data_IF_783328394963
#
_entry.id   IF_783328394963
#
_cell.length_a   1.000
_cell.length_b   1.000
_cell.length_c   1.000
_cell.angle_alpha   90.00
_cell.angle_beta   90.00
_cell.angle_gamma   90.00
#
_symmetry.space_group_name_H-M   'P 1'
#
loop_
_entity.id
_entity.type
_entity.pdbx_description
1 polymer ?
#
# COMPACT_ATOMS: atom_id res chain seq x y z
N UNK A 1 -1.92 -22.36 23.84
CA UNK A 1 -0.97 -22.64 23.31
C UNK A 1 0.52 -22.16 23.19
N UNK A 2 1.57 -23.03 23.60
CA UNK A 2 3.02 -22.04 23.38
C UNK A 2 3.32 -21.30 21.98
N UNK A 3 3.25 -20.18 21.84
CA UNK A 3 3.44 -19.43 20.57
C UNK A 3 5.18 -19.73 20.66
N UNK A 4 4.97 -20.21 19.19
CA UNK A 4 6.80 -20.78 18.90
C UNK A 4 7.56 -19.31 17.85
N UNK A 5 8.34 -19.02 17.94
CA UNK A 5 9.26 -17.83 17.35
C UNK A 5 9.05 -18.71 15.81
N UNK A 6 9.11 -18.19 14.62
CA UNK A 6 9.05 -18.76 13.39
C UNK A 6 10.33 -18.36 12.67
N UNK A 7 10.75 -16.69 13.13
CA UNK A 7 11.95 -16.12 12.25
C UNK A 7 11.64 -14.86 12.88
N UNK A 8 12.45 -13.95 12.57
CA UNK A 8 12.89 -12.56 12.85
C UNK A 8 13.02 -12.09 11.68
N UNK A 9 12.53 -11.03 11.13
CA UNK A 9 12.66 -9.81 10.02
C UNK A 9 12.71 -8.61 10.52
N UNK A 10 13.96 -7.77 10.29
CA UNK A 10 14.02 -6.63 10.73
C UNK A 10 13.17 -6.04 11.85
N UNK A 11 12.81 -5.01 11.76
CA UNK A 11 11.60 -4.98 13.29
C UNK A 11 10.47 -5.94 13.53
N UNK A 12 10.56 -6.56 13.16
CA UNK A 12 8.88 -7.88 13.33
C UNK A 12 9.80 -9.37 13.80
N UNK A 13 8.92 -9.71 14.46
CA UNK A 13 8.94 -11.23 15.15
C UNK A 13 7.80 -11.77 14.51
N UNK A 14 7.98 -12.71 13.73
CA UNK A 14 6.33 -13.63 13.57
C UNK A 14 6.42 -15.17 14.15
N UNK A 15 5.29 -14.91 15.22
CA UNK A 15 4.79 -16.20 15.74
C UNK A 15 4.02 -17.49 14.87
N UNK A 16 4.25 -18.71 15.47
CA UNK A 16 3.70 -19.55 15.14
C UNK A 16 1.67 -19.39 14.67
N UNK A 17 1.21 -18.54 15.58
CA UNK A 17 0.26 -18.02 15.66
C UNK A 17 -0.62 -17.16 14.25
N UNK A 18 0.74 -16.33 13.90
CA UNK A 18 0.21 -15.21 13.51
C UNK A 18 0.03 -15.40 11.66
N UNK A 19 1.00 -16.36 11.08
CA UNK A 19 0.53 -16.80 9.78
C UNK A 19 -1.26 -17.51 9.78
N UNK A 20 -1.91 -17.70 10.87
CA UNK A 20 -3.06 -18.44 10.22
C UNK A 20 -4.01 -17.16 10.61
N UNK A 21 -3.32 -16.01 10.65
CA UNK A 21 -4.57 -14.92 10.22
C UNK A 21 -4.75 -14.57 8.88
N UNK A 22 -3.86 -15.02 7.98
CA UNK A 22 -3.37 -15.15 6.47
C UNK A 22 -5.12 -16.30 5.88
N UNK A 23 -5.19 -17.19 6.68
CA UNK A 23 -6.51 -18.09 6.02
C UNK A 23 -7.73 -17.69 5.47
N UNK A 24 -8.65 -18.12 4.98
CA UNK A 24 -9.48 -17.62 4.21
C UNK A 24 -10.35 -17.64 5.13
N UNK A 25 -11.46 -15.99 5.49
CA UNK A 25 -11.79 -15.67 6.63
C UNK A 25 -11.60 -15.75 7.64
N UNK A 26 -10.52 -15.17 7.63
CA UNK A 26 -9.47 -14.86 9.04
C UNK A 26 -9.27 -13.12 9.08
N UNK A 27 -9.32 -12.33 10.35
CA UNK A 27 -8.55 -11.17 10.04
C UNK A 27 -7.32 -10.59 10.20
N UNK A 28 -7.03 -9.90 9.36
CA UNK A 28 -5.72 -9.91 9.13
C UNK A 28 -5.08 -9.04 10.38
N UNK A 29 -3.79 -10.11 10.85
CA UNK A 29 -3.33 -9.40 12.75
C UNK A 29 -2.01 -8.13 11.91
N UNK A 30 -2.15 -7.61 13.47
CA UNK A 30 -0.74 -6.58 13.19
C UNK A 30 0.42 -7.37 12.63
N UNK A 31 1.51 -8.34 13.13
CA UNK A 31 2.01 -9.16 12.66
C UNK A 31 2.47 -9.16 11.39
N UNK A 32 1.21 -9.64 10.69
CA UNK A 32 1.59 -10.22 9.14
C UNK A 32 1.33 -8.90 8.36
N UNK A 33 0.51 -7.65 9.01
CA UNK A 33 0.86 -6.86 8.14
C UNK A 33 2.25 -5.99 8.01
N UNK A 34 2.77 -6.19 9.43
CA UNK A 34 3.78 -5.51 9.75
C UNK A 34 5.13 -6.44 8.75
N UNK A 35 5.02 -7.29 8.62
CA UNK A 35 5.94 -8.60 8.42
C UNK A 35 6.08 -7.97 6.42
N UNK A 36 4.64 -7.65 6.17
CA UNK A 36 4.62 -7.74 4.68
C UNK A 36 5.27 -5.99 4.39
N UNK A 37 5.33 -5.23 5.34
CA UNK A 37 5.67 -3.74 5.50
C UNK A 37 6.98 -3.76 5.21
N UNK A 38 7.57 -4.50 6.26
CA UNK A 38 9.01 -5.12 6.37
C UNK A 38 9.72 -5.56 4.83
N UNK A 39 8.64 -6.58 4.41
CA UNK A 39 9.12 -6.61 3.19
C UNK A 39 9.07 -5.76 2.04
N UNK A 40 8.67 -4.96 1.93
CA UNK A 40 8.00 -3.82 1.28
C UNK A 40 9.44 -2.89 1.10
N UNK A 41 9.61 -2.33 1.79
CA UNK A 41 10.92 -1.93 2.27
C UNK A 41 12.14 -2.03 2.20
N UNK A 42 12.55 -3.24 2.26
CA UNK A 42 13.50 -3.96 2.37
C UNK A 42 13.94 -4.75 0.58
N UNK A 43 12.70 -5.45 0.07
CA UNK A 43 13.36 -6.22 -1.11
C UNK A 43 12.22 -5.64 -2.51
N UNK A 44 11.48 -4.81 -2.03
CA UNK A 44 10.51 -3.76 -3.23
C UNK A 44 11.32 -2.70 -3.29
N UNK A 45 11.33 -1.66 -2.46
CA UNK A 45 11.45 -0.46 -2.20
C UNK A 45 12.96 -0.27 -2.24
N UNK A 46 13.52 -1.11 -1.77
CA UNK A 46 14.65 -1.30 -1.34
C UNK A 46 15.75 -0.38 -0.52
N UNK A 47 15.17 0.07 0.56
CA UNK A 47 15.30 1.42 1.50
C UNK A 47 15.17 2.53 0.78
N UNK A 48 14.29 2.54 0.08
CA UNK A 48 13.97 4.28 -0.43
C UNK A 48 13.40 4.97 0.65
N UNK A 49 14.69 6.14 1.24
CA UNK A 49 14.32 6.73 2.24
C UNK A 49 13.09 7.95 1.73
N UNK A 50 12.34 7.93 0.66
CA UNK A 50 11.19 9.17 1.06
C UNK A 50 9.62 8.16 0.99
N UNK A 51 9.91 7.29 1.34
CA UNK A 51 9.00 6.91 1.62
C UNK A 51 8.86 5.71 3.14
N UNK A 52 7.70 6.01 3.88
CA UNK A 52 7.52 4.96 5.37
C UNK A 52 6.50 4.69 5.38
N UNK A 53 6.55 3.14 5.68
CA UNK A 53 5.60 2.12 6.14
C UNK A 53 5.18 2.49 7.83
N UNK A 54 4.46 3.29 8.13
CA UNK A 54 4.78 3.18 9.55
C UNK A 54 3.80 1.60 10.22
N UNK A 55 3.95 1.10 10.74
CA UNK A 55 3.58 0.08 11.50
C UNK A 55 2.02 -0.06 12.61
N UNK A 56 1.27 -0.56 12.55
CA UNK A 56 -0.10 -0.47 13.41
C UNK A 56 -0.01 -0.63 14.57
N UNK A 57 1.22 -1.23 15.00
CA UNK A 57 1.04 -1.38 16.79
C UNK A 57 1.67 1.03 16.75
N UNK A 58 2.16 1.36 16.01
CA UNK A 58 2.76 2.26 16.13
C UNK A 58 1.72 3.25 15.91
N UNK A 59 0.42 3.38 14.81
CA UNK A 59 0.03 3.92 14.36
C UNK A 59 -1.76 3.63 15.52
N UNK A 60 -1.59 2.70 16.28
CA UNK A 60 -2.31 2.56 17.21
C UNK A 60 -1.95 3.33 18.58
N UNK A 61 -0.14 3.07 19.10
CA UNK A 61 0.00 3.51 19.86
C UNK A 61 -0.34 5.27 20.01
N UNK A 62 -0.20 5.79 18.60
CA UNK A 62 -0.15 7.08 18.31
C UNK A 62 -1.64 7.46 18.54
N UNK A 63 -2.36 7.20 17.91
CA UNK A 63 -3.80 7.69 17.99
C UNK A 63 -4.35 7.27 19.50
N UNK A 64 -4.60 6.09 20.61
CA UNK A 64 -4.67 6.06 21.81
C UNK A 64 -3.87 7.26 22.61
N UNK A 65 -2.69 7.86 22.49
CA UNK A 65 -1.88 8.45 23.52
C UNK A 65 -2.34 10.05 23.33
N UNK A 66 -2.95 10.67 24.86
CA UNK A 66 -3.55 11.65 24.84
C UNK A 66 -2.49 12.63 24.29
N UNK A 67 -1.37 12.88 25.12
CA UNK A 67 -0.38 13.65 24.32
C UNK A 67 0.28 13.59 23.04
N UNK A 68 0.53 13.46 21.77
CA UNK A 68 0.62 12.91 20.52
C UNK A 68 2.17 13.21 20.43
N UNK A 69 2.82 14.32 21.48
CA UNK A 69 4.52 14.64 21.69
C UNK A 69 5.00 14.08 22.37
N UNK A 70 4.21 13.05 23.02
CA UNK A 70 4.92 12.03 24.19
C UNK A 70 5.72 11.24 23.12
N UNK A 71 5.05 10.81 21.99
CA UNK A 71 5.44 9.83 21.41
C UNK A 71 6.43 10.31 20.36
N UNK A 72 6.63 11.16 20.08
CA UNK A 72 7.52 11.53 18.99
C UNK A 72 8.98 11.08 18.97
N UNK A 73 9.57 10.47 20.32
CA UNK A 73 10.79 9.54 20.56
C UNK A 73 10.48 8.40 19.92
N UNK A 74 9.01 7.99 19.55
CA UNK A 74 8.82 6.80 19.44
C UNK A 74 8.28 6.53 18.31
N UNK A 75 8.38 7.34 17.25
CA UNK A 75 8.33 7.49 15.90
C UNK A 75 9.49 7.80 14.96
N UNK A 76 9.71 7.45 13.89
CA UNK A 76 11.12 7.25 13.32
C UNK A 76 11.34 9.16 13.20
N UNK A 77 12.88 8.82 13.40
CA UNK A 77 13.43 10.50 13.60
C UNK A 77 13.19 11.49 12.64
N UNK A 78 13.14 10.67 11.24
CA UNK A 78 13.14 10.81 9.94
C UNK A 78 12.09 10.79 9.56
N UNK A 79 10.91 10.56 10.31
CA UNK A 79 9.48 10.83 9.41
C UNK A 79 9.36 12.07 8.88
N UNK A 80 9.77 13.31 9.46
CA UNK A 80 10.17 14.68 8.31
C UNK A 80 10.30 15.09 7.12
N UNK A 81 11.40 13.73 7.11
CA UNK A 81 11.61 13.93 5.90
C UNK A 81 11.29 13.01 4.34
N UNK A 82 10.51 12.40 5.36
CA UNK A 82 9.96 11.46 4.05
C UNK A 82 8.67 12.47 3.41
N UNK A 83 8.64 11.80 1.82
CA UNK A 83 7.57 12.11 1.13
C UNK A 83 6.27 11.49 1.18
N UNK A 84 6.01 10.24 1.38
CA UNK A 84 5.30 9.07 1.10
C UNK A 84 4.73 8.71 2.74
N UNK A 85 4.26 8.50 3.67
CA UNK A 85 4.06 7.86 4.91
C UNK A 85 2.65 7.14 4.98
N UNK A 86 2.25 5.99 4.48
CA UNK A 86 1.53 5.18 4.35
C UNK A 86 0.96 4.54 5.91
N UNK A 87 -0.19 4.60 6.03
CA UNK A 87 -0.76 4.48 7.86
C UNK A 87 -1.65 3.56 7.62
N UNK A 88 -1.22 2.50 8.42
CA UNK A 88 -2.77 1.25 8.54
C UNK A 88 -3.27 1.48 9.65
N UNK A 89 -4.50 2.32 9.60
CA UNK A 89 -5.56 3.03 10.66
C UNK A 89 -6.28 1.98 10.64
N UNK A 90 -6.58 1.21 12.72
CA UNK A 90 -7.89 0.14 12.76
C UNK A 90 -8.41 1.22 13.91
N UNK A 91 -9.70 0.51 14.03
CA UNK A 91 -11.00 1.19 14.74
C UNK A 91 -10.92 0.57 16.37
N UNK A 92 -9.64 -0.10 16.46
CA UNK A 92 -9.27 -0.73 18.29
C UNK A 92 -9.36 0.18 19.15
N UNK A 93 -10.40 0.06 20.09
CA UNK A 93 -9.69 1.03 21.28
C UNK A 93 -8.93 0.47 22.50
N UNK A 94 -8.42 -0.32 22.08
CA UNK A 94 -7.28 -1.03 23.17
C UNK A 94 -6.20 -1.17 22.27
N UNK A 95 -5.18 -1.28 23.51
CA UNK A 95 -3.59 -1.35 22.81
C UNK A 95 -3.14 -2.68 22.96
N UNK A 96 -4.00 -3.35 24.13
CA UNK A 96 -3.53 -5.38 23.89
C UNK A 96 -4.89 -5.62 23.67
N UNK A 97 -4.40 -7.02 23.22
CA UNK A 97 -5.67 -7.91 22.61
C UNK A 97 -6.19 -7.97 23.52
N UNK A 98 -7.87 -8.35 23.76
CA UNK A 98 -8.74 -8.60 24.77
C UNK A 98 -9.67 -9.76 24.44
N UNK A 99 -9.08 -10.78 25.06
CA UNK A 99 -10.51 -11.80 24.69
C UNK A 99 -11.88 -11.34 24.04
N UNK A 100 -12.80 -11.17 22.86
CA UNK A 100 -13.31 -10.45 21.99
C UNK A 100 -12.88 -9.62 21.02
N UNK A 101 -11.91 -9.11 21.30
CA UNK A 101 -11.48 -8.43 19.89
C UNK A 101 -11.27 -7.08 20.42
N UNK A 102 -10.16 -6.47 20.13
CA UNK A 102 -9.46 -5.26 20.70
C UNK A 102 -10.25 -3.86 19.29
N UNK A 103 -10.47 -4.60 17.78
CA UNK A 103 -10.86 -3.64 16.43
C UNK A 103 -10.73 -4.57 15.87
N UNK A 104 -12.04 -3.93 15.19
CA UNK A 104 -12.56 -5.33 13.42
C UNK A 104 -12.38 -4.48 12.36
N UNK A 105 -11.68 -3.18 12.27
CA UNK A 105 -11.79 -2.67 10.59
C UNK A 105 -10.48 -2.39 10.71
N UNK A 106 -9.57 -2.65 9.17
CA UNK A 106 -8.54 -1.87 8.56
C UNK A 106 -8.63 -0.82 7.62
N UNK A 107 -8.13 -0.31 7.54
CA UNK A 107 -8.35 0.89 6.87
C UNK A 107 -6.62 1.55 6.36
N UNK A 108 -6.66 2.24 4.57
CA UNK A 108 -5.35 2.93 4.73
C UNK A 108 -5.03 4.59 4.66
N UNK A 109 -4.54 5.32 5.41
CA UNK A 109 -4.69 6.90 5.40
C UNK A 109 -3.06 6.51 4.77
N UNK A 110 -2.81 7.20 3.72
CA UNK A 110 -1.20 8.22 2.78
C UNK A 110 -1.21 9.19 3.30
N UNK A 111 -0.08 9.71 3.63
CA UNK A 111 0.18 11.14 4.03
C UNK A 111 0.99 11.63 2.84
N UNK A 112 1.15 12.66 2.25
CA UNK A 112 1.81 12.92 1.15
C UNK A 112 2.11 14.60 1.33
N UNK A 113 3.92 14.66 1.86
CA UNK A 113 4.45 15.80 1.21
C UNK A 113 5.07 16.51 0.25
N UNK A 114 3.73 17.50 -0.06
CA UNK A 114 4.29 18.09 -1.38
C UNK A 114 4.26 19.85 -0.94
N UNK A 115 4.19 20.68 -1.74
CA UNK A 115 4.04 21.83 -1.44
C UNK A 115 2.74 22.37 -0.79
N UNK A 116 1.69 21.27 -1.11
CA UNK A 116 0.63 21.58 -0.88
C UNK A 116 0.34 20.07 0.12
N UNK A 117 0.49 19.84 0.71
CA UNK A 117 0.46 18.69 1.65
C UNK A 117 -0.79 18.31 2.03
N UNK A 118 -0.95 16.89 1.66
CA UNK A 118 -2.40 15.93 1.55
C UNK A 118 -2.56 14.99 2.22
N UNK A 119 -3.56 14.25 2.48
CA UNK A 119 -3.98 13.02 2.91
C UNK A 119 -4.86 12.06 2.07
N UNK A 120 -4.31 10.54 1.59
CA UNK A 120 -5.45 10.06 0.79
C UNK A 120 -5.98 9.03 1.77
N UNK A 121 -7.52 8.71 1.76
CA UNK A 121 -7.89 7.95 2.56
C UNK A 121 -8.64 6.53 1.96
N UNK A 122 -8.14 5.27 2.05
CA UNK A 122 -9.48 4.33 1.51
C UNK A 122 -9.63 3.53 2.30
N UNK A 123 -10.74 2.84 2.08
CA UNK A 123 -11.41 2.12 3.22
C UNK A 123 -12.31 1.10 2.27
N UNK A 124 -12.17 -0.12 2.16
CA UNK A 124 -12.69 -1.40 2.00
C UNK A 124 -14.08 -1.44 2.34
N UNK A 125 -14.32 -0.55 3.04
CA UNK A 125 -15.34 -1.27 3.69
C UNK A 125 -16.54 0.48 3.95
N UNK A 126 -17.31 1.26 2.95
CA UNK A 126 -17.75 1.95 3.07
C UNK A 126 -17.44 3.74 4.09
N UNK A 127 -15.97 3.35 3.69
CA UNK A 127 -15.77 4.54 4.84
C UNK A 127 -15.99 4.20 6.68
N UNK A 128 -16.13 3.17 6.77
CA UNK A 128 -16.71 2.48 8.19
C UNK A 128 -15.19 3.43 9.33
N UNK A 129 -13.83 3.39 9.03
CA UNK A 129 -12.71 3.71 9.70
C UNK A 129 -12.65 5.11 10.07
N UNK A 130 -13.54 5.77 8.89
CA UNK A 130 -13.00 7.29 8.74
C UNK A 130 -13.13 8.09 10.00
N UNK A 131 -13.64 8.27 11.08
CA UNK A 131 -13.62 9.07 12.03
C UNK A 131 -11.93 8.91 13.29
N UNK A 132 -11.41 7.33 13.23
CA UNK A 132 -10.52 6.85 13.44
C UNK A 132 -8.74 7.10 12.80
N UNK A 133 -9.10 7.47 11.28
CA UNK A 133 -8.33 7.90 10.22
C UNK A 133 -7.80 9.84 10.11
N UNK A 134 -9.31 10.58 10.88
CA UNK A 134 -9.28 11.63 11.29
C UNK A 134 -8.40 11.96 12.46
N UNK A 135 -8.88 11.31 13.80
CA UNK A 135 -7.81 10.95 14.82
C UNK A 135 -6.35 10.91 14.52
N UNK A 136 -6.46 9.84 14.49
CA UNK A 136 -5.06 9.38 13.64
C UNK A 136 -4.20 10.59 12.57
N UNK A 137 -4.90 11.36 11.97
CA UNK A 137 -4.12 12.90 11.46
C UNK A 137 -4.16 13.68 12.27
N UNK A 138 -5.21 13.73 12.69
CA UNK A 138 -4.48 14.86 13.83
C UNK A 138 -3.58 14.86 14.64
N UNK A 139 -3.56 13.46 15.21
CA UNK A 139 -2.19 13.76 16.14
C UNK A 139 -0.66 13.56 14.95
N UNK A 140 -1.07 13.25 14.43
CA UNK A 140 0.29 12.78 12.81
C UNK A 140 0.39 14.69 12.46
N UNK A 141 -0.48 15.62 12.31
CA UNK A 141 -0.57 17.15 11.88
C UNK A 141 0.29 17.66 13.09
N UNK A 142 -0.12 17.23 14.19
CA UNK A 142 0.45 18.49 15.46
C UNK A 142 2.28 17.41 15.62
N UNK A 143 2.68 16.58 15.24
CA UNK A 143 4.02 16.00 14.44
C UNK A 143 4.64 16.07 13.63
N UNK A 144 4.03 16.40 12.46
CA UNK A 144 4.77 17.05 11.43
C UNK A 144 5.18 18.25 11.22
N UNK A 145 3.49 19.17 11.22
CA UNK A 145 3.55 20.23 10.76
C UNK A 145 3.60 21.66 12.22
N UNK A 146 3.59 20.86 13.04
CA UNK A 146 3.58 21.94 14.25
C UNK A 146 2.13 22.53 15.01
N UNK A 147 2.06 23.77 15.15
CA UNK A 147 0.63 24.73 15.37
C UNK A 147 0.52 25.36 14.61
N UNK A 148 1.22 25.96 13.64
CA UNK A 148 1.23 26.97 12.85
C UNK A 148 0.68 26.90 11.31
N UNK A 149 0.78 25.73 10.54
CA UNK A 149 0.28 25.28 9.35
C UNK A 149 -1.01 25.51 9.08
N UNK A 150 -1.30 25.64 7.76
CA UNK A 150 -2.86 24.87 7.37
C UNK A 150 -2.62 23.41 7.48
N UNK A 151 -4.10 23.24 8.05
CA UNK A 151 -4.46 21.87 8.01
C UNK A 151 -4.39 21.01 6.88
N UNK A 152 -3.89 20.24 6.32
CA UNK A 152 -3.86 19.24 5.08
C UNK A 152 -5.26 18.57 4.83
N UNK A 153 -5.83 18.59 3.91
CA UNK A 153 -7.09 18.15 3.64
C UNK A 153 -7.16 16.78 3.94
N UNK A 154 -8.10 15.68 3.91
CA UNK A 154 -8.14 14.37 3.74
C UNK A 154 -8.90 14.18 2.30
N UNK A 155 -8.70 13.88 1.63
CA UNK A 155 -9.38 13.15 0.38
C UNK A 155 -9.74 11.95 0.14
N UNK A 156 -10.78 11.54 0.70
CA UNK A 156 -11.57 10.46 0.92
C UNK A 156 -11.88 9.48 -0.67
N UNK A 157 -11.48 8.76 -1.09
CA UNK A 157 -11.29 7.68 -2.47
C UNK A 157 -12.12 6.74 -2.91
N UNK A 158 -13.27 7.14 -3.44
CA UNK A 158 -14.08 5.49 -4.12
C UNK A 158 -12.96 4.38 -4.17
N UNK A 159 -12.55 3.35 -3.85
CA UNK A 159 -12.28 2.10 -3.92
C UNK A 159 -12.88 0.88 -4.12
N UNK A 160 -11.86 -0.40 -4.47
CA UNK A 160 -12.68 -1.81 -4.47
C UNK A 160 -12.58 -2.02 -3.00
N UNK A 161 -14.18 -2.56 -3.02
CA UNK A 161 -15.17 -2.69 -1.39
C UNK A 161 -14.54 -4.20 -1.41
N UNK A 162 -14.91 -4.32 0.01
CA UNK A 162 -14.98 -6.08 0.42
C UNK A 162 -15.62 -6.80 0.16
N UNK A 163 -16.21 -8.19 -0.12
CA UNK A 163 -17.48 -9.03 -0.39
C UNK A 163 -17.71 -9.51 0.81
N UNK A 164 -16.48 -9.65 1.69
CA UNK A 164 -16.90 -10.20 3.11
C UNK A 164 -16.36 -9.00 4.37
N UNK A 165 -16.60 -9.77 5.69
CA UNK A 165 -15.99 -9.57 6.99
C UNK A 165 -14.96 -9.32 6.92
N UNK A 166 -13.82 -10.17 6.30
CA UNK A 166 -12.11 -10.16 6.80
C UNK A 166 -11.22 -9.57 6.16
N UNK A 167 -11.39 -9.42 4.85
CA UNK A 167 -10.91 -8.68 3.99
C UNK A 167 -10.20 -7.46 4.15
N UNK A 168 -10.45 -6.61 4.72
CA UNK A 168 -10.19 -5.29 5.41
C UNK A 168 -8.51 -4.99 5.40
N UNK A 169 -8.01 -5.86 6.09
CA UNK A 169 -6.55 -6.13 6.36
C UNK A 169 -5.49 -6.30 4.96
N UNK A 170 -6.18 -7.32 4.27
CA UNK A 170 -5.22 -7.42 3.24
C UNK A 170 -5.41 -6.46 1.90
N UNK A 171 -6.76 -5.42 2.03
CA UNK A 171 -7.13 -4.30 1.07
C UNK A 171 -5.78 -3.47 1.27
N UNK A 172 -5.53 -3.68 2.62
CA UNK A 172 -4.50 -2.19 3.13
C UNK A 172 -3.67 -2.88 2.59
N UNK A 173 -3.04 -3.69 2.48
CA UNK A 173 -1.82 -4.44 1.87
C UNK A 173 -2.08 -4.17 0.14
N UNK A 174 -3.02 -4.36 -0.35
CA UNK A 174 -3.16 -4.39 -1.91
C UNK A 174 -3.38 -2.68 -1.77
N UNK A 175 -3.85 -1.84 -1.83
CA UNK A 175 -3.76 -0.18 -1.70
C UNK A 175 -2.20 -0.06 -1.41
N UNK A 176 -1.68 -0.96 -0.28
CA UNK A 176 -0.45 -0.12 -0.15
C UNK A 176 1.15 -0.83 -1.33
N UNK A 177 1.24 -1.93 -1.44
CA UNK A 177 1.58 -2.66 -2.21
C UNK A 177 1.35 -1.56 -3.74
N UNK A 178 0.07 -1.52 -4.07
CA UNK A 178 0.23 -1.14 -5.72
C UNK A 178 0.44 0.41 -5.72
N UNK A 179 0.28 1.74 -4.59
CA UNK A 179 0.92 2.94 -4.61
C UNK A 179 2.11 3.17 -4.03
N UNK A 180 2.81 2.30 -3.28
CA UNK A 180 4.49 2.62 -3.30
C UNK A 180 5.12 1.87 -4.09
N UNK A 181 4.59 0.72 -5.12
CA UNK A 181 4.78 0.53 -6.12
C UNK A 181 4.97 1.38 -7.59
N UNK A 182 3.62 2.35 -7.61
CA UNK A 182 3.41 3.09 -8.80
C UNK A 182 4.32 4.72 -8.64
N UNK A 183 4.52 4.94 -6.94
CA UNK A 183 5.30 6.22 -6.57
C UNK A 183 6.87 5.61 -6.53
N UNK A 184 7.32 4.64 -6.16
CA UNK A 184 8.92 4.47 -6.75
C UNK A 184 9.06 4.37 -7.77
N UNK A 185 7.81 3.74 -8.97
CA UNK A 185 8.04 3.85 -10.53
C UNK A 185 8.52 5.32 -11.33
N UNK A 186 7.12 6.47 -10.75
CA UNK A 186 7.53 7.54 -10.90
C UNK A 186 8.96 8.31 -11.21
N UNK A 187 9.58 7.87 -10.07
CA UNK A 187 10.74 8.46 -9.53
C UNK A 187 12.03 7.86 -10.28
N UNK A 188 11.68 6.81 -11.04
CA UNK A 188 12.51 6.44 -11.86
C UNK A 188 12.75 7.14 -12.88
N UNK A 189 13.62 7.44 -13.65
CA UNK A 189 13.61 8.72 -14.76
C UNK A 189 12.91 7.72 -15.18
N UNK A 190 11.71 8.71 -16.51
CA UNK A 190 11.16 7.50 -17.66
C UNK A 190 11.83 7.24 -18.69
N UNK A 191 11.46 5.99 -19.50
CA UNK A 191 12.37 5.69 -19.92
C UNK A 191 12.36 6.11 -21.42
N UNK A 192 13.59 6.71 -22.34
CA UNK A 192 13.75 7.18 -22.99
C UNK A 192 12.11 7.01 -24.07
N UNK A 193 11.56 8.06 -24.55
CA UNK A 193 10.39 8.14 -25.36
C UNK A 193 11.13 7.75 -26.48
N UNK A 194 10.87 6.08 -27.16
CA UNK A 194 11.36 6.22 -28.09
C UNK A 194 10.85 6.85 -29.03
N UNK A 195 10.93 7.94 -30.05
CA UNK A 195 10.67 8.40 -31.13
C UNK A 195 9.94 7.09 -31.84
N UNK A 196 8.95 7.32 -32.37
CA UNK A 196 8.24 7.23 -33.70
C UNK A 196 9.47 8.01 -34.58
N UNK A 197 10.39 7.19 -35.03
CA UNK A 197 11.48 8.25 -36.12
C UNK A 197 11.83 9.44 -35.94
N UNK A 198 12.70 9.94 -34.88
CA UNK A 198 12.50 11.41 -34.58
C UNK A 198 13.30 11.46 -36.47
N UNK A 199 12.71 12.72 -37.29
CA UNK A 199 13.69 13.38 -38.35
C UNK A 199 14.73 13.78 -37.01
N UNK A 200 15.85 12.96 -36.83
CA UNK A 200 17.10 12.75 -36.78
C UNK A 200 17.26 13.68 -34.83
N UNK A 201 17.69 13.17 -34.17
CA UNK A 201 18.76 13.15 -33.02
C UNK A 201 19.16 12.23 -32.56
N UNK A 202 20.58 11.72 -32.55
CA UNK A 202 21.27 10.49 -31.88
C UNK A 202 21.25 10.16 -30.33
N UNK A 203 20.82 8.93 -30.10
CA UNK A 203 20.51 8.62 -29.08
C UNK A 203 21.67 7.38 -28.48
N UNK A 204 22.09 7.08 -27.25
CA UNK A 204 23.47 6.67 -26.92
C UNK A 204 22.77 5.10 -26.74
N UNK A 205 23.36 3.84 -27.47
CA UNK A 205 23.18 2.19 -27.70
C UNK A 205 22.99 1.70 -26.61
N UNK A 206 23.64 2.32 -24.92
CA UNK A 206 23.94 1.20 -24.05
C UNK A 206 22.41 1.62 -23.29
N UNK A 207 21.40 2.90 -23.59
CA UNK A 207 20.10 3.41 -22.78
C UNK A 207 19.71 2.41 -22.88
N UNK A 208 19.36 1.28 -24.45
CA UNK A 208 18.28 1.09 -24.80
C UNK A 208 18.44 -0.56 -24.71
N UNK A 209 19.85 -0.96 -24.59
CA UNK A 209 20.17 -2.43 -23.68
C UNK A 209 19.30 -2.19 -22.09
N UNK A 210 19.65 -1.48 -21.67
CA UNK A 210 18.73 -1.10 -19.81
C UNK A 210 17.64 -1.31 -20.03
N UNK A 211 16.82 -0.60 -20.96
CA UNK A 211 15.36 -0.76 -21.02
C UNK A 211 14.74 -2.22 -21.38
N UNK A 212 15.52 -2.55 -22.05
CA UNK A 212 14.78 -4.05 -22.72
C UNK A 212 15.26 -5.03 -21.57
N UNK A 213 16.24 -5.05 -21.14
CA UNK A 213 16.44 -5.62 -19.70
C UNK A 213 15.58 -5.34 -18.46
N UNK A 214 15.37 -4.25 -18.33
CA UNK A 214 14.20 -3.41 -17.46
C UNK A 214 12.89 -4.66 -17.75
N UNK A 215 12.39 -4.42 -19.09
CA UNK A 215 11.19 -4.71 -19.32
C UNK A 215 11.39 -6.65 -19.17
N UNK A 216 12.54 -7.31 -19.47
CA UNK A 216 12.54 -8.52 -19.38
C UNK A 216 12.78 -8.98 -17.69
N UNK A 217 13.26 -7.80 -17.00
CA UNK A 217 13.31 -8.03 -15.54
C UNK A 217 11.65 -7.69 -14.56
N UNK A 218 11.20 -7.46 -15.09
CA UNK A 218 9.51 -6.51 -14.90
C UNK A 218 8.78 -8.05 -15.32
N UNK A 219 8.65 -8.45 -16.70
CA UNK A 219 8.45 -10.19 -16.58
C UNK A 219 8.76 -10.87 -15.88
N UNK A 220 10.22 -11.18 -15.65
CA UNK A 220 10.56 -12.28 -14.99
C UNK A 220 10.34 -12.14 -13.55
N UNK A 221 9.97 -11.13 -12.54
CA UNK A 221 9.31 -11.03 -11.30
C UNK A 221 8.06 -10.73 -11.19
N UNK A 222 7.19 -10.55 -12.22
CA UNK A 222 5.80 -10.43 -12.42
C UNK A 222 5.27 -12.40 -12.75
N UNK A 223 6.56 -12.55 -13.97
CA UNK A 223 6.60 -14.25 -13.96
C UNK A 223 6.91 -14.99 -12.84
N UNK A 224 7.62 -14.14 -11.84
CA UNK A 224 8.16 -14.87 -10.72
C UNK A 224 6.86 -15.03 -9.48
N UNK A 225 6.20 -14.60 -9.36
CA UNK A 225 4.47 -14.30 -8.92
C UNK A 225 3.64 -15.00 -9.55
N UNK A 226 4.05 -15.30 -10.90
CA UNK A 226 2.78 -15.94 -11.80
C UNK A 226 3.26 -17.52 -12.04
N UNK A 227 4.51 -17.64 -11.81
CA UNK A 227 5.29 -19.06 -12.13
C UNK A 227 5.01 -20.37 -10.84
N UNK A 228 4.41 -19.49 -9.83
CA UNK A 228 3.88 -20.55 -8.75
C UNK A 228 2.35 -20.26 -9.15
N UNK A 229 1.63 -20.38 -10.01
CA UNK A 229 0.30 -20.69 -10.37
C UNK A 229 0.17 -22.23 -10.75
N UNK A 230 -0.71 -22.65 -10.70
CA UNK A 230 -0.98 -23.78 -11.31
C UNK A 230 -1.90 -23.81 -12.85
N UNK A 231 -1.48 -24.30 -13.94
CA UNK A 231 -1.91 -24.33 -15.48
C UNK A 231 -3.29 -24.68 -15.52
N UNK A 232 -4.93 -24.26 -15.14
CA UNK A 232 -5.84 -24.77 -16.29
C UNK A 232 -6.65 -25.46 -15.19
N UNK A 233 -7.90 -25.04 -14.88
CA UNK A 233 -9.10 -25.52 -16.18
C UNK A 233 -10.40 -24.71 -15.24
N UNK A 234 -11.99 -25.44 -16.00
CA UNK A 234 -12.62 -24.23 -16.81
C UNK A 234 -13.78 -23.40 -16.02
N UNK A 235 -14.03 -22.42 -16.97
CA UNK A 235 -15.26 -21.59 -17.31
C UNK A 235 -16.92 -21.72 -16.00
N UNK A 236 -16.68 -20.64 -15.38
CA UNK A 236 -17.93 -19.93 -14.96
C UNK A 236 -17.78 -18.57 -14.60
N UNK A 237 -18.06 -17.44 -15.65
CA UNK A 237 -17.37 -16.27 -15.28
C UNK A 237 -18.90 -15.16 -15.98
N UNK A 238 -19.76 -15.03 -15.85
CA UNK A 238 -20.68 -13.92 -16.18
C UNK A 238 -20.59 -12.44 -15.28
N UNK A 239 -20.21 -12.82 -13.99
CA UNK A 239 -20.97 -11.94 -12.93
C UNK A 239 -19.96 -11.67 -11.91
N UNK A 240 -18.46 -12.39 -11.59
CA UNK A 240 -17.58 -12.72 -10.76
C UNK A 240 -16.92 -10.76 -11.52
N UNK A 241 -16.70 -10.42 -10.53
CA UNK A 241 -16.00 -9.00 -10.36
C UNK A 241 -13.78 -9.83 -10.89
N UNK A 242 -13.35 -10.75 -10.27
CA UNK A 242 -12.44 -11.03 -10.62
C UNK A 242 -12.33 -12.31 -11.85
N UNK A 243 -11.44 -12.42 -12.61
CA UNK A 243 -10.89 -13.53 -13.75
C UNK A 243 -10.81 -14.89 -12.90
N UNK A 244 -10.93 -16.36 -13.58
CA UNK A 244 -10.22 -17.31 -12.89
C UNK A 244 -8.64 -16.98 -13.12
N UNK A 245 -7.92 -15.86 -13.27
CA UNK A 245 -7.41 -15.92 -12.98
C UNK A 245 -6.60 -14.63 -11.86
N UNK A 246 -7.65 -14.36 -11.44
CA UNK A 246 -7.66 -13.79 -10.08
C UNK A 246 -7.91 -11.94 -10.67
N UNK A 247 -7.34 -11.80 -11.36
CA UNK A 247 -7.23 -10.25 -11.82
C UNK A 247 -9.13 -9.90 -13.04
N UNK A 248 -9.50 -8.58 -13.05
CA UNK A 248 -10.10 -7.82 -13.83
C UNK A 248 -9.70 -7.51 -15.46
N UNK A 249 -10.55 -7.56 -16.27
CA UNK A 249 -10.02 -6.80 -17.29
C UNK A 249 -10.34 -5.85 -17.34
N UNK A 250 -9.87 -4.68 -17.60
CA UNK A 250 -10.35 -3.48 -17.83
C UNK A 250 -11.50 -3.36 -18.69
N UNK A 251 -12.51 -2.78 -18.21
CA UNK A 251 -14.01 -2.32 -18.97
C UNK A 251 -13.50 -1.03 -19.53
N UNK A 252 -13.41 -1.04 -21.32
CA UNK A 252 -12.58 0.43 -21.79
C UNK A 252 -14.27 1.49 -21.43
N UNK A 253 -13.54 2.48 -20.34
CA UNK A 253 -14.36 3.53 -20.48
C UNK A 253 -14.86 4.11 -21.56
N UNK A 254 -16.42 4.10 -21.16
CA UNK A 254 -16.93 4.95 -22.04
C UNK A 254 -16.77 6.52 -21.84
N UNK A 255 -16.30 7.34 -22.54
CA UNK A 255 -16.14 8.77 -22.87
C UNK A 255 -17.04 9.76 -22.72
N UNK A 256 -17.53 9.88 -21.77
CA UNK A 256 -18.41 10.89 -21.26
C UNK A 256 -18.29 12.06 -21.98
N UNK A 257 -18.76 12.57 -23.37
CA UNK A 257 -18.31 13.58 -24.02
C UNK A 257 -19.34 14.70 -23.34
N UNK A 258 -18.89 16.33 -22.81
CA UNK A 258 -19.82 16.96 -22.86
C UNK A 258 -21.09 17.53 -22.04
N UNK A 259 -20.70 18.28 -21.21
CA UNK A 259 -21.55 20.10 -21.50
C UNK A 259 -20.92 20.48 -20.38
N UNK A 260 -20.29 21.98 -21.12
CA UNK A 260 -20.03 23.17 -20.29
C UNK A 260 -21.35 24.27 -20.43
N UNK A 261 -21.66 24.29 -19.22
CA UNK A 261 -22.51 25.72 -18.93
C UNK A 261 -21.37 26.21 -17.91
N UNK A 262 -21.33 28.14 -18.89
CA UNK A 262 -20.63 28.95 -18.04
C UNK A 262 -21.34 29.38 -16.80
N UNK A 263 -20.81 30.09 -16.43
CA UNK A 263 -21.19 30.85 -14.60
C UNK A 263 -20.34 31.61 -14.27
N UNK A 264 -20.28 32.76 -14.40
CA UNK A 264 -19.18 33.89 -13.57
C UNK A 264 -18.50 33.22 -12.28
N UNK A 265 -17.06 33.34 -12.05
CA UNK A 265 -16.32 34.10 -11.30
C UNK A 265 -16.20 33.90 -9.59
N UNK A 266 -15.39 32.67 -9.42
CA UNK A 266 -14.39 33.28 -8.88
C UNK A 266 -13.57 32.09 -9.41
N UNK A 267 -11.92 32.44 -9.81
CA UNK A 267 -11.07 31.37 -10.28
C UNK A 267 -10.33 30.61 -8.45
N UNK A 268 -10.62 29.66 -8.07
CA UNK A 268 -9.63 28.93 -6.99
C UNK A 268 -8.46 28.99 -7.95
N UNK A 269 -7.09 29.39 -7.60
CA UNK A 269 -5.53 28.85 -7.68
C UNK A 269 -5.78 27.75 -8.23
N UNK A 270 -6.19 27.17 -10.01
CA UNK A 270 -6.02 25.78 -10.25
C UNK A 270 -4.72 25.24 -9.77
N UNK A 271 -4.47 24.58 -9.48
CA UNK A 271 -2.86 23.64 -9.27
C UNK A 271 -3.18 22.82 -10.75
N UNK A 272 -2.39 22.81 -11.39
CA UNK A 272 -2.11 22.28 -12.67
C UNK A 272 -1.44 21.28 -12.14
N UNK A 273 -2.26 20.33 -11.19
CA UNK A 273 -1.79 18.35 -11.38
C UNK A 273 -1.94 18.29 -12.49
N UNK A 274 -0.94 17.44 -13.23
CA UNK A 274 -0.69 16.44 -14.17
C UNK A 274 -1.65 15.41 -14.51
N UNK A 275 -1.59 15.13 -15.59
CA UNK A 275 -2.69 14.05 -15.97
C UNK A 275 -2.71 12.57 -14.80
N UNK A 276 -1.33 12.50 -14.52
CA UNK A 276 -0.82 11.23 -13.65
C UNK A 276 -0.93 11.80 -12.18
N UNK A 277 -0.83 12.81 -11.95
CA UNK A 277 -1.49 13.23 -10.44
C UNK A 277 -2.95 12.77 -10.35
N UNK A 278 -3.51 12.93 -11.14
CA UNK A 278 -5.10 12.44 -10.99
C UNK A 278 -5.57 10.88 -11.37
N UNK A 279 -4.39 10.23 -11.87
CA UNK A 279 -4.39 8.76 -11.85
C UNK A 279 -3.94 7.83 -10.55
N UNK A 280 -2.88 8.77 -10.31
CA UNK A 280 -1.83 7.64 -9.67
C UNK A 280 -3.01 7.67 -8.50
N UNK A 281 -3.57 8.02 -7.94
CA UNK A 281 -4.29 8.23 -6.31
C UNK A 281 -5.51 7.39 -6.71
N UNK A 282 -6.71 7.20 -7.84
CA UNK A 282 -6.82 6.28 -8.16
C UNK A 282 -6.96 4.46 -8.29
N UNK A 283 -7.89 3.73 -7.32
CA UNK A 283 -7.26 2.52 -7.40
C UNK A 283 -8.84 1.85 -8.18
N UNK A 284 -8.66 0.93 -9.08
CA UNK A 284 -9.86 0.08 -9.20
C UNK A 284 -9.39 -1.45 -9.22
N UNK A 285 -10.58 -2.32 -9.17
CA UNK A 285 -10.34 -3.49 -9.18
C UNK A 285 -9.60 -4.02 -9.71
N UNK A 286 -9.21 -3.69 -11.45
CA UNK A 286 -8.57 -4.03 -12.17
C UNK A 286 -6.93 -3.77 -11.74
N UNK A 287 -6.76 -2.75 -10.73
CA UNK A 287 -5.19 -3.16 -10.30
C UNK A 287 -4.77 -3.64 -9.64
N UNK A 288 -6.31 -4.22 -8.87
CA UNK A 288 -5.65 -6.04 -7.94
C UNK A 288 -5.39 -6.67 -7.88
N UNK A 289 -5.11 -7.63 -7.56
CA UNK A 289 -5.35 -9.04 -7.30
C UNK A 289 -6.67 -9.48 -6.57
N UNK A 290 -7.07 -10.75 -6.63
CA UNK A 290 -8.25 -10.92 -5.79
C UNK A 290 -7.84 -11.10 -4.26
N UNK A 291 -8.41 -11.22 -3.21
CA UNK A 291 -7.95 -11.25 -1.94
C UNK A 291 -7.71 -12.31 -1.40
N UNK A 292 -8.11 -13.68 -1.72
CA UNK A 292 -7.51 -15.15 -1.91
C UNK A 292 -6.52 -15.80 -2.52
N UNK A 293 -5.86 -14.77 -3.21
CA UNK A 293 -4.93 -14.66 -3.96
C UNK A 293 -3.57 -14.25 -3.23
N UNK A 294 -4.02 -12.83 -2.61
CA UNK A 294 -3.08 -12.65 -2.23
C UNK A 294 -2.79 -12.84 -0.90
N UNK A 295 -3.76 -13.36 -0.03
CA UNK A 295 -3.58 -14.18 1.13
C UNK A 295 -2.84 -15.36 0.77
N UNK A 296 -2.79 -16.39 -0.02
CA UNK A 296 -2.24 -17.46 -0.91
C UNK A 296 -1.02 -16.87 -0.97
N UNK A 297 -0.73 -15.53 -1.62
CA UNK A 297 0.41 -15.11 -1.88
C UNK A 297 1.78 -14.57 -0.40
N UNK A 298 1.12 -14.23 -0.22
CA UNK A 298 1.84 -13.70 1.28
C UNK A 298 1.83 -15.13 2.37
N UNK A 299 1.26 -16.12 2.50
CA UNK A 299 1.77 -17.59 2.92
C UNK A 299 2.77 -18.33 2.82
N UNK A 300 2.30 -17.97 1.25
CA UNK A 300 3.98 -18.51 0.18
C UNK A 300 5.29 -17.70 1.01
N UNK A 301 4.93 -16.31 1.07
CA UNK A 301 6.17 -15.81 1.50
C UNK A 301 6.53 -15.91 2.55
N UNK A 302 6.04 -16.21 3.86
CA UNK A 302 6.06 -16.05 5.14
C UNK A 302 7.18 -17.62 5.46
N UNK A 303 6.19 -18.88 4.37
CA UNK A 303 6.91 -19.83 4.69
C UNK A 303 8.41 -19.94 4.00
N UNK A 304 8.57 -19.48 2.84
CA UNK A 304 9.94 -18.84 2.15
C UNK A 304 10.58 -18.52 3.48
N UNK A 305 9.86 -17.25 4.27
CA UNK A 305 11.01 -17.09 5.06
C UNK A 305 11.45 -18.09 6.17
N UNK A 306 10.44 -18.86 6.91
CA UNK A 306 10.20 -19.79 7.59
C UNK A 306 11.35 -21.07 7.07
N UNK A 307 11.57 -21.19 6.22
CA UNK A 307 12.37 -22.15 5.61
C UNK A 307 14.27 -21.61 5.59
N UNK A 308 14.22 -19.91 4.89
CA UNK A 308 15.39 -19.71 4.89
C UNK A 308 15.92 -19.56 6.69
N UNK A 309 15.10 -18.55 7.81
CA UNK A 309 15.78 -18.91 9.24
C UNK A 309 15.57 -19.97 9.37
N UNK A 310 15.14 -21.05 9.02
CA UNK A 310 15.17 -21.99 10.29
C UNK A 310 16.72 -23.13 9.59
N UNK A 311 17.11 -22.47 8.49
CA UNK A 311 18.43 -23.46 7.84
C UNK A 311 19.69 -22.68 8.29
N UNK A 312 19.50 -21.81 9.76
CA UNK A 312 20.64 -21.28 9.81
C UNK A 312 21.11 -20.25 8.58
N UNK A 313 20.49 -19.56 7.77
CA UNK A 313 20.62 -18.47 7.11
C UNK A 313 20.96 -17.27 7.91
N UNK A 314 22.16 -16.28 7.12
CA UNK A 314 23.01 -15.46 7.81
C UNK A 314 21.86 -14.56 8.64
N UNK A 315 22.16 -14.38 10.15
CA UNK A 315 21.53 -13.29 10.99
C UNK A 315 21.88 -12.24 10.43
N UNK A 316 20.44 -10.96 10.50
CA UNK A 316 20.50 -10.21 10.11
C UNK A 316 21.72 -8.89 10.82
N UNK A 317 22.15 -8.55 10.83
CA UNK A 317 23.05 -7.45 11.18
C UNK A 317 22.11 -6.62 12.18
N UNK A 318 22.74 -7.40 13.61
CA UNK A 318 22.08 -6.08 14.46
C UNK A 318 22.64 -4.12 14.49
#
# INVERSE_FOLDING_TARGET
MNETLLFSYHDIAVYSGDPMSLREGQWLNDAMLSFYYEYLTHEILRGDNSILLLKPTLVQCLRLQQDAKSLRSALPTDMHTKELIFIPVNNSNNLVHVEGGSGSHWSLLVYVKHANPTYHYYDSMANMNYQYALAVKSKLDAILLGTAGPVPPMITHSCPQQENGSDCGIFVILFTDLLSRRYNDLRLPPPPVSPERPRRLSADPDAARRAAYIALQNRRNSAQLQSLLPRRHPSALSDAKYDSSGVVRRPMSPFVSGSAREGVGVRPAMMVTSVADRTFWWIDYSDLCNPLKARTTLQALVNDHCVRYSNGGPAPFI
#
